data_IF_340055486206
#
_entry.id   IF_340055486206
#
_cell.length_a   1.000
_cell.length_b   1.000
_cell.length_c   1.000
_cell.angle_alpha   90.00
_cell.angle_beta   90.00
_cell.angle_gamma   90.00
#
_symmetry.space_group_name_H-M   'P 1'
#
loop_
_entity.id
_entity.type
_entity.pdbx_description
1 polymer ?
#
# COMPACT_ATOMS: atom_id res chain seq x y z
N UNK A 1 24.54 12.01 21.79
CA UNK A 1 23.24 11.80 21.00
C UNK A 1 23.87 11.88 19.70
N UNK A 2 24.31 10.18 19.45
CA UNK A 2 24.54 9.75 17.84
C UNK A 2 23.67 10.63 16.64
N UNK A 3 23.93 12.01 16.16
CA UNK A 3 23.37 12.48 15.09
C UNK A 3 23.99 12.15 14.14
N UNK A 4 22.91 11.31 12.95
CA UNK A 4 23.31 11.17 11.57
C UNK A 4 22.93 11.92 10.38
N UNK A 5 23.26 12.23 9.83
CA UNK A 5 23.02 13.18 8.70
C UNK A 5 22.68 12.51 7.21
N UNK A 6 21.60 12.63 6.15
CA UNK A 6 20.99 12.27 5.31
C UNK A 6 22.14 12.86 4.15
N UNK A 7 22.63 11.63 3.39
CA UNK A 7 23.41 11.40 1.99
C UNK A 7 22.20 12.56 0.67
N UNK A 8 21.69 12.56 1.32
CA UNK A 8 20.04 12.50 -0.50
C UNK A 8 19.60 13.81 0.06
N UNK A 9 19.72 14.30 1.09
CA UNK A 9 19.33 15.98 1.48
C UNK A 9 19.91 16.18 2.56
N UNK A 10 19.63 17.24 3.29
CA UNK A 10 19.96 17.87 4.64
C UNK A 10 19.41 17.76 5.69
N UNK A 11 18.33 16.65 5.92
CA UNK A 11 18.01 16.52 7.06
C UNK A 11 18.59 15.23 8.02
N UNK A 12 18.97 15.93 9.04
CA UNK A 12 20.22 14.97 10.42
C UNK A 12 18.52 14.52 11.44
N UNK A 13 18.79 12.95 11.57
CA UNK A 13 18.52 11.95 12.43
C UNK A 13 19.27 11.65 13.65
N UNK A 14 18.23 11.04 14.35
CA UNK A 14 18.88 11.15 15.80
C UNK A 14 19.32 9.67 15.55
N UNK A 15 19.38 8.27 14.84
CA UNK A 15 20.04 7.31 15.14
C UNK A 15 19.79 6.69 13.59
N UNK A 16 20.94 5.83 13.29
CA UNK A 16 20.78 4.62 12.24
C UNK A 16 19.53 4.49 11.75
N UNK A 17 18.48 4.06 12.24
CA UNK A 17 17.36 3.33 12.13
C UNK A 17 16.49 4.27 11.84
N UNK A 18 16.46 5.58 12.11
CA UNK A 18 15.37 6.74 11.60
C UNK A 18 16.17 7.23 10.51
N UNK A 19 17.75 7.23 9.82
CA UNK A 19 17.92 7.94 9.02
C UNK A 19 17.73 6.23 7.81
N UNK A 20 17.61 4.97 8.27
CA UNK A 20 17.33 3.98 6.76
C UNK A 20 15.73 3.81 6.66
N UNK A 21 14.63 4.33 7.61
CA UNK A 21 13.54 4.70 7.42
C UNK A 21 13.02 6.00 6.12
N UNK A 22 14.08 7.07 6.74
CA UNK A 22 14.03 8.23 5.91
C UNK A 22 13.95 8.12 4.65
N UNK A 23 15.30 7.73 4.41
CA UNK A 23 15.81 7.13 2.81
C UNK A 23 14.83 6.28 2.04
N UNK A 24 14.38 5.37 3.30
CA UNK A 24 13.31 4.38 2.52
C UNK A 24 11.85 5.03 2.26
N UNK A 25 11.43 6.11 2.73
CA UNK A 25 10.13 6.88 3.18
C UNK A 25 10.23 8.03 1.94
N UNK A 26 11.39 8.57 1.84
CA UNK A 26 11.83 9.94 0.86
C UNK A 26 12.34 9.78 -0.15
N UNK A 27 13.20 8.94 -0.22
CA UNK A 27 14.06 8.77 -1.20
C UNK A 27 14.05 7.35 -2.12
N UNK A 28 13.45 6.41 -1.70
CA UNK A 28 13.04 5.06 -2.38
C UNK A 28 11.80 5.14 -2.25
N UNK A 29 10.92 4.67 -3.43
CA UNK A 29 9.61 3.95 -3.69
C UNK A 29 9.67 2.44 -3.55
N UNK A 30 10.68 1.99 -2.59
CA UNK A 30 10.51 0.37 -2.42
C UNK A 30 9.01 0.81 -1.33
N UNK A 31 8.32 -0.35 -1.61
CA UNK A 31 6.74 -0.85 -0.85
C UNK A 31 7.21 -2.36 -0.52
N UNK A 32 8.03 -2.60 0.35
CA UNK A 32 8.09 -3.76 0.58
C UNK A 32 6.69 -4.79 1.09
N UNK A 33 5.95 -3.96 1.61
CA UNK A 33 4.37 -4.35 2.09
C UNK A 33 3.59 -4.33 1.24
N UNK A 34 3.03 -5.35 0.74
CA UNK A 34 2.10 -5.54 -0.20
C UNK A 34 0.63 -5.96 0.46
N UNK A 35 -0.64 -5.53 -0.14
CA UNK A 35 -1.63 -6.07 0.18
C UNK A 35 -1.77 -7.26 -0.43
N UNK A 36 -1.78 -8.68 0.46
CA UNK A 36 -2.50 -10.05 -0.53
C UNK A 36 -3.59 -9.39 -0.76
N UNK A 37 -4.55 -9.01 -0.43
CA UNK A 37 -5.68 -9.04 -1.74
C UNK A 37 -5.85 -8.42 -3.24
N UNK A 38 -4.88 -7.16 -2.85
CA UNK A 38 -5.23 -6.04 -4.43
C UNK A 38 -3.76 -5.81 -4.55
N UNK A 39 -2.34 -6.30 -4.35
CA UNK A 39 -1.24 -6.62 -4.74
C UNK A 39 -0.50 -4.72 -4.43
N UNK A 40 -1.16 -4.14 -3.68
CA UNK A 40 -1.08 -2.96 -3.62
C UNK A 40 0.16 -2.69 -2.87
N UNK A 41 1.37 -1.69 -3.08
CA UNK A 41 2.84 -1.44 -2.22
C UNK A 41 2.64 -0.60 -1.23
N UNK A 42 3.09 -0.84 -0.19
CA UNK A 42 2.99 0.32 1.00
C UNK A 42 4.49 0.38 1.83
N UNK A 43 5.19 1.51 2.23
CA UNK A 43 6.21 1.38 2.59
C UNK A 43 6.02 1.50 4.18
N UNK A 44 5.28 1.02 5.08
CA UNK A 44 5.62 0.85 6.23
C UNK A 44 3.94 -0.58 6.51
N UNK A 45 4.18 -1.50 7.07
CA UNK A 45 2.97 -2.86 7.64
C UNK A 45 1.78 -2.09 8.33
N UNK A 46 1.89 -0.46 8.86
CA UNK A 46 0.78 0.21 9.28
C UNK A 46 -0.18 0.81 8.16
N UNK A 47 0.48 1.72 7.33
CA UNK A 47 -0.21 1.74 5.98
C UNK A 47 -0.60 0.55 5.81
N UNK A 48 -0.34 -0.52 5.51
CA UNK A 48 -0.85 -1.91 5.07
C UNK A 48 -2.09 -2.33 5.86
N UNK A 49 -2.09 -2.01 7.07
CA UNK A 49 -2.98 -2.63 7.99
C UNK A 49 -4.39 -1.87 7.77
N UNK A 50 -4.35 -0.41 7.84
CA UNK A 50 -4.93 0.68 7.38
C UNK A 50 -5.81 0.02 6.14
N UNK A 51 -5.23 -0.13 5.03
CA UNK A 51 -5.29 -0.66 3.63
C UNK A 51 -6.41 -1.47 3.39
N UNK A 52 -5.54 -2.88 4.29
CA UNK A 52 -6.53 -4.25 4.34
C UNK A 52 -7.38 -4.08 5.17
N UNK A 53 -8.18 -2.77 6.01
CA UNK A 53 -9.48 -2.70 6.85
C UNK A 53 -10.43 -1.93 6.03
N UNK A 54 -9.97 -1.17 4.87
CA UNK A 54 -10.88 -0.43 3.39
C UNK A 54 -11.60 -1.88 2.99
N UNK A 55 -10.88 -3.01 2.79
CA UNK A 55 -11.49 -4.25 2.43
C UNK A 55 -12.74 -5.09 3.15
N UNK A 56 -13.16 -4.71 4.32
CA UNK A 56 -13.51 -5.19 5.57
C UNK A 56 -14.19 -4.85 5.31
N UNK A 57 -14.76 -3.40 5.47
CA UNK A 57 -15.21 -2.00 5.52
C UNK A 57 -16.15 -2.25 4.40
N UNK A 58 -16.15 -2.84 3.01
CA UNK A 58 -16.55 -2.90 1.78
C UNK A 58 -17.77 -4.12 1.94
N UNK A 59 -19.08 -3.97 1.74
CA UNK A 59 -20.33 -3.82 1.32
C UNK A 59 -19.69 -4.85 -0.19
N UNK A 60 -19.96 -6.24 -0.73
CA UNK A 60 -19.40 -6.65 -1.20
C UNK A 60 -19.39 -5.75 -2.93
N UNK A 61 -18.53 -5.69 -3.36
CA UNK A 61 -18.31 -5.17 -5.22
C UNK A 61 -18.82 -5.71 -5.91
N UNK A 62 -20.18 -5.40 -6.33
CA UNK A 62 -20.97 -6.55 -7.39
C UNK A 62 -20.57 -6.13 -8.97
N UNK A 63 -20.74 -6.57 -9.96
CA UNK A 63 -20.35 -6.56 -11.53
C UNK A 63 -21.94 -5.83 -11.72
N UNK A 64 -21.90 -4.89 -12.53
CA UNK A 64 -23.74 -4.28 -12.90
C UNK A 64 -23.68 -5.02 -14.34
N UNK A 65 -22.71 -5.26 -14.82
CA UNK A 65 -22.69 -6.46 -16.17
C UNK A 65 -24.13 -7.41 -16.12
N UNK A 66 -25.55 -7.17 -16.63
CA UNK A 66 -26.44 -7.85 -16.39
C UNK A 66 -26.42 -9.36 -16.64
N UNK A 67 -26.61 -10.44 -16.27
CA UNK A 67 -26.46 -11.52 -16.51
C UNK A 67 -25.01 -12.34 -16.09
N UNK A 68 -23.82 -11.12 -15.53
CA UNK A 68 -22.75 -10.98 -15.06
C UNK A 68 -22.67 -12.48 -13.72
N UNK A 69 -23.45 -11.61 -12.56
CA UNK A 69 -23.43 -11.78 -10.99
C UNK A 69 -22.03 -12.00 -10.29
N UNK A 70 -20.81 -11.38 -10.94
CA UNK A 70 -19.70 -11.66 -10.32
C UNK A 70 -20.03 -10.81 -9.26
N UNK A 71 -19.19 -11.10 -7.56
CA UNK A 71 -18.86 -10.08 -6.92
C UNK A 71 -17.63 -10.42 -6.03
N UNK A 72 -17.37 -9.48 -5.48
CA UNK A 72 -15.96 -9.05 -5.12
C UNK A 72 -15.89 -8.31 -3.71
N UNK A 73 -15.11 -8.45 -3.07
CA UNK A 73 -14.62 -7.85 -1.53
C UNK A 73 -13.65 -7.13 -2.04
N UNK A 74 -12.88 -6.86 -3.17
CA UNK A 74 -12.21 -5.70 -3.36
C UNK A 74 -12.50 -4.99 -4.61
N UNK A 75 -12.47 -3.78 -4.77
CA UNK A 75 -12.60 -2.85 -6.12
C UNK A 75 -11.64 -3.09 -7.49
N UNK A 76 -10.38 -3.24 -6.96
CA UNK A 76 -9.46 -3.66 -7.66
C UNK A 76 -9.70 -5.08 -8.45
N UNK A 77 -10.54 -6.35 -7.76
CA UNK A 77 -10.57 -7.55 -8.64
C UNK A 77 -11.71 -7.27 -9.27
N UNK A 78 -13.13 -6.41 -8.94
CA UNK A 78 -14.01 -6.38 -9.84
C UNK A 78 -13.42 -5.09 -11.02
N UNK A 79 -12.37 -4.29 -11.13
CA UNK A 79 -11.81 -3.80 -12.02
C UNK A 79 -11.26 -4.60 -13.01
N UNK A 80 -10.22 -5.01 -12.53
CA UNK A 80 -9.07 -6.25 -13.50
C UNK A 80 -10.44 -7.18 -14.15
N UNK A 81 -11.98 -7.44 -13.77
CA UNK A 81 -13.19 -8.38 -13.99
C UNK A 81 -13.47 -7.47 -15.16
N UNK A 82 -13.93 -6.15 -14.97
CA UNK A 82 -14.30 -5.41 -16.17
C UNK A 82 -13.18 -5.20 -17.71
N UNK A 83 -11.62 -5.45 -17.19
CA UNK A 83 -10.94 -5.39 -18.09
C UNK A 83 -10.91 -6.99 -18.72
N UNK A 84 -11.44 -8.00 -18.59
CA UNK A 84 -11.16 -9.47 -18.97
C UNK A 84 -12.39 -9.93 -19.29
N UNK A 85 -13.57 -9.28 -19.05
CA UNK A 85 -14.99 -9.26 -19.88
C UNK A 85 -14.91 -8.66 -20.77
#
# INVERSE_FOLDING_TARGET
VNRVACVLCEMVCTSVSSLKSHIRFRHCDERPFHCHLCGKGFKNAYDLHKHVETHNDSDAYSCDVEGCGFTSRTSQTLRQHYKRA
#
